data_IF_119055310890
#
_entry.id   IF_119055310890
#
_cell.length_a   1.000
_cell.length_b   1.000
_cell.length_c   1.000
_cell.angle_alpha   90.00
_cell.angle_beta   90.00
_cell.angle_gamma   90.00
#
_symmetry.space_group_name_H-M   'P 1'
#
loop_
_entity.id
_entity.type
_entity.pdbx_description
1 polymer ?
#
# COMPACT_ATOMS: atom_id res chain seq x y z
N UNK A 1 -8.02 -21.43 -13.10
CA UNK A 1 -6.51 -20.59 -12.44
C UNK A 1 -7.15 -20.05 -11.19
N UNK A 2 -5.85 -20.39 -10.13
CA UNK A 2 -6.10 -19.46 -8.63
C UNK A 2 -5.63 -18.16 -8.83
N UNK A 3 -6.27 -17.73 -8.19
CA UNK A 3 -5.68 -16.06 -7.68
C UNK A 3 -4.73 -16.03 -7.25
N UNK A 4 -3.41 -14.67 -7.55
CA UNK A 4 -2.00 -14.71 -6.95
C UNK A 4 -2.79 -14.31 -5.28
N UNK A 5 -1.86 -14.46 -5.06
CA UNK A 5 -2.16 -13.52 -3.30
C UNK A 5 -2.17 -12.53 -3.19
N UNK A 6 -1.59 -11.67 -4.01
CA UNK A 6 -1.77 -10.02 -4.23
C UNK A 6 -3.66 -9.39 -4.71
N UNK A 7 -3.84 -10.43 -5.43
CA UNK A 7 -4.85 -10.23 -6.03
C UNK A 7 -6.29 -10.47 -4.77
N UNK A 8 -5.91 -11.97 -3.90
CA UNK A 8 -6.80 -12.38 -2.78
C UNK A 8 -6.97 -10.56 -1.76
N UNK A 9 -5.94 -10.77 -1.33
CA UNK A 9 -5.58 -9.77 -0.74
C UNK A 9 -6.01 -7.84 -1.20
N UNK A 10 -5.80 -7.64 -2.06
CA UNK A 10 -6.59 -6.79 -2.71
C UNK A 10 -8.15 -6.75 -3.06
N UNK A 11 -8.37 -7.92 -2.90
CA UNK A 11 -10.32 -7.85 -2.84
C UNK A 11 -10.47 -7.98 -1.28
N UNK A 12 -9.58 -8.66 -0.04
CA UNK A 12 -10.15 -8.50 0.74
C UNK A 12 -9.84 -6.76 1.29
N UNK A 13 -8.85 -6.46 1.17
CA UNK A 13 -8.42 -4.57 1.27
C UNK A 13 -10.08 -4.00 1.00
N UNK A 14 -10.54 -4.48 -0.22
CA UNK A 14 -11.47 -3.52 -0.91
C UNK A 14 -13.31 -3.61 0.18
N UNK A 15 -13.10 -4.97 0.70
CA UNK A 15 -14.24 -4.93 1.30
C UNK A 15 -14.26 -5.02 3.25
N UNK A 16 -12.93 -4.45 3.43
CA UNK A 16 -12.60 -3.77 4.73
C UNK A 16 -12.00 -5.36 5.54
N UNK A 17 -11.69 -6.25 5.17
CA UNK A 17 -11.20 -7.24 5.36
C UNK A 17 -9.06 -6.58 6.07
N UNK A 18 -8.77 -5.68 6.30
CA UNK A 18 -7.94 -5.38 5.84
C UNK A 18 -6.51 -6.51 7.12
N UNK A 19 -6.81 -6.75 7.99
CA UNK A 19 -6.04 -7.86 8.13
C UNK A 19 -5.86 -9.17 7.81
N UNK A 20 -6.88 -9.70 7.16
CA UNK A 20 -6.74 -11.15 6.56
C UNK A 20 -6.18 -10.67 5.25
N UNK A 21 -5.93 -9.39 4.87
CA UNK A 21 -5.30 -8.88 3.51
C UNK A 21 -3.93 -9.36 4.08
N UNK A 22 -3.41 -8.16 4.98
CA UNK A 22 -1.80 -8.44 5.49
C UNK A 22 -1.65 -9.93 5.86
N UNK A 23 -2.50 -10.62 6.57
CA UNK A 23 -2.25 -12.35 6.56
C UNK A 23 -2.17 -12.61 5.09
N UNK A 24 -2.86 -12.74 4.25
CA UNK A 24 -2.37 -13.04 2.68
C UNK A 24 -1.35 -12.55 2.26
N UNK A 25 -0.93 -11.73 2.52
CA UNK A 25 0.31 -10.35 1.56
C UNK A 25 2.32 -11.51 2.44
N UNK A 26 1.72 -11.50 4.11
CA UNK A 26 3.11 -11.84 4.50
C UNK A 26 3.81 -12.88 3.87
N UNK A 27 3.42 -13.81 3.13
CA UNK A 27 4.83 -15.03 2.78
C UNK A 27 5.26 -14.24 1.61
N UNK A 28 4.78 -13.30 0.77
CA UNK A 28 5.61 -12.40 -0.25
C UNK A 28 6.25 -11.61 0.21
N UNK A 29 5.63 -10.99 0.92
CA UNK A 29 5.88 -9.44 1.30
C UNK A 29 7.93 -10.04 1.91
N UNK A 30 7.38 -10.78 2.94
CA UNK A 30 8.57 -11.80 3.16
C UNK A 30 9.80 -12.21 2.47
N UNK A 31 9.10 -12.63 1.42
CA UNK A 31 10.45 -13.25 -0.04
C UNK A 31 10.73 -11.72 -0.85
N UNK A 32 9.93 -11.24 -1.12
CA UNK A 32 10.08 -9.56 -1.77
C UNK A 32 11.86 -8.82 -0.83
N UNK A 33 11.33 -8.96 0.91
CA UNK A 33 12.19 -8.52 1.37
C UNK A 33 13.82 -9.70 1.14
N UNK A 34 13.96 -10.49 0.93
CA UNK A 34 15.16 -11.57 0.55
C UNK A 34 15.83 -11.54 -0.58
N UNK A 35 15.61 -10.72 -1.48
CA UNK A 35 15.88 -10.11 -2.67
C UNK A 35 15.41 -10.13 -4.31
N UNK A 36 14.39 -10.30 -4.21
CA UNK A 36 13.37 -9.46 -5.05
C UNK A 36 12.85 -8.53 -5.32
N UNK A 37 12.64 -7.39 -6.11
CA UNK A 37 12.12 -6.33 -6.11
C UNK A 37 10.60 -6.23 -5.53
N UNK A 38 9.93 -5.56 -4.84
CA UNK A 38 8.65 -5.82 -4.86
C UNK A 38 7.85 -5.29 -5.48
N UNK A 39 6.63 -5.98 -6.07
CA UNK A 39 5.38 -5.52 -7.07
C UNK A 39 5.17 -4.51 -6.52
N UNK A 40 5.13 -3.03 -7.23
CA UNK A 40 4.39 -2.07 -6.60
C UNK A 40 3.09 -2.04 -6.31
N UNK A 41 1.93 -2.97 -6.83
CA UNK A 41 1.01 -3.79 -6.30
C UNK A 41 0.79 -4.34 -5.07
N UNK A 42 1.45 -4.92 -4.83
CA UNK A 42 1.75 -5.25 -3.52
C UNK A 42 2.16 -4.77 -2.26
N UNK A 43 2.84 -3.46 -2.37
CA UNK A 43 3.16 -2.77 -1.95
C UNK A 43 2.51 -1.66 -1.50
N UNK A 44 1.25 -0.98 -2.26
CA UNK A 44 -0.03 -0.35 -2.70
C UNK A 44 -1.09 -1.01 -1.66
N UNK A 45 -1.48 -2.28 -1.83
CA UNK A 45 -2.23 -3.37 -1.64
C UNK A 45 -1.82 -3.38 0.07
N UNK A 46 -0.41 -3.56 0.85
CA UNK A 46 -0.59 -3.43 1.96
C UNK A 46 -0.60 -2.43 2.74
N UNK A 47 -0.43 -1.18 1.94
CA UNK A 47 -0.60 0.37 2.26
C UNK A 47 -1.60 0.18 2.52
N UNK A 48 -2.64 0.27 1.81
CA UNK A 48 -4.18 0.00 1.80
C UNK A 48 -4.92 -0.44 2.68
N UNK A 49 -4.07 -2.02 3.32
CA UNK A 49 -4.98 -2.57 4.50
C UNK A 49 -4.35 -2.11 5.85
N UNK A 50 -3.08 -1.49 5.79
CA UNK A 50 -2.83 -0.78 6.72
C UNK A 50 -3.00 0.32 6.96
N UNK A 51 -3.51 1.04 6.08
CA UNK A 51 -4.36 2.06 6.47
C UNK A 51 -5.55 2.19 6.73
N UNK A 52 -6.30 1.39 6.11
CA UNK A 52 -7.79 1.08 7.06
C UNK A 52 -7.85 0.38 8.13
N UNK A 53 -6.44 -0.13 8.95
CA UNK A 53 -6.04 -0.48 9.91
C UNK A 53 -5.61 0.60 11.34
N UNK A 54 -5.16 1.93 10.74
CA UNK A 54 -5.28 3.05 11.34
C UNK A 54 -4.02 2.80 11.70
N UNK A 55 -2.83 2.38 10.78
CA UNK A 55 -1.70 2.01 11.26
C UNK A 55 -0.97 3.19 10.14
N UNK A 56 -0.80 4.23 10.15
CA UNK A 56 -0.44 5.58 9.47
C UNK A 56 1.02 5.01 8.90
N UNK A 57 2.12 5.33 10.20
CA UNK A 57 3.26 5.23 9.64
C UNK A 57 4.00 4.17 9.01
N UNK A 58 3.17 2.61 8.92
CA UNK A 58 3.48 1.44 7.81
C UNK A 58 2.44 1.66 6.63
N UNK A 59 1.52 2.32 6.91
CA UNK A 59 0.63 2.53 5.30
C UNK A 59 1.29 3.85 4.67
N UNK A 60 2.07 4.88 4.97
CA UNK A 60 2.66 5.35 4.29
C UNK A 60 4.23 4.92 3.79
N UNK A 61 4.47 4.39 5.13
CA UNK A 61 6.23 4.07 4.66
C UNK A 61 5.81 2.65 3.12
N UNK A 62 4.85 2.17 2.63
CA UNK A 62 4.76 0.65 2.05
C UNK A 62 4.34 2.05 0.48
N UNK A 63 3.09 2.79 0.67
CA UNK A 63 2.98 3.47 -0.51
C UNK A 63 4.15 4.50 -0.87
N UNK A 64 4.61 4.92 -0.07
CA UNK A 64 6.32 5.66 -0.93
C UNK A 64 6.78 4.27 -1.47
N UNK A 65 7.39 3.23 -0.51
CA UNK A 65 8.14 2.47 -1.25
C UNK A 65 7.70 1.67 -2.41
N UNK A 66 6.03 1.95 -2.56
CA UNK A 66 5.34 1.43 -4.13
C UNK A 66 5.95 2.52 -5.18
N UNK A 67 5.47 3.94 -4.68
CA UNK A 67 6.40 4.85 -5.93
C UNK A 67 7.42 4.61 -5.71
N UNK A 68 8.22 4.59 -5.44
CA UNK A 68 9.88 4.75 -5.52
C UNK A 68 10.11 3.71 -6.57
N UNK A 69 9.38 2.52 -6.46
CA UNK A 69 9.83 0.87 -6.99
C UNK A 69 8.77 1.32 -8.91
N UNK A 70 8.07 2.50 -8.82
CA UNK A 70 7.66 2.58 -9.82
C UNK A 70 8.53 1.79 -11.35
N UNK A 71 7.76 0.81 -12.33
CA UNK A 71 9.21 0.76 -13.60
C UNK A 71 8.66 1.84 -14.27
N UNK A 72 10.00 2.37 -15.09
CA UNK A 72 10.26 3.49 -16.07
C UNK A 72 8.95 3.50 -16.99
N UNK A 73 8.82 2.27 -17.42
CA UNK A 73 7.69 1.87 -18.29
C UNK A 73 6.11 2.20 -18.49
N UNK A 74 5.96 2.42 -16.76
CA UNK A 74 4.29 2.29 -16.60
C UNK A 74 3.99 3.81 -17.20
N UNK A 75 2.66 3.55 -17.33
CA UNK A 75 2.13 4.83 -18.14
C UNK A 75 2.21 6.16 -17.08
N UNK A 76 1.87 7.38 -17.38
CA UNK A 76 2.19 8.32 -16.26
C UNK A 76 0.89 8.50 -15.31
N UNK A 77 -0.48 8.25 -16.03
CA UNK A 77 -1.89 7.92 -15.25
C UNK A 77 -1.39 6.68 -14.36
N UNK A 78 -0.60 5.78 -14.41
CA UNK A 78 -0.55 4.52 -13.24
C UNK A 78 0.40 5.26 -12.19
N UNK A 79 1.47 6.39 -12.24
CA UNK A 79 1.87 6.54 -11.51
C UNK A 79 1.79 7.74 -10.55
N UNK A 80 0.57 8.54 -11.04
CA UNK A 80 0.27 9.56 -10.88
C UNK A 80 -1.06 9.00 -9.79
N UNK A 81 -1.94 7.64 -10.12
CA UNK A 81 -2.52 7.18 -9.27
C UNK A 81 -1.89 6.54 -8.10
N UNK A 82 -0.80 6.41 -7.86
CA UNK A 82 0.15 6.10 -7.00
C UNK A 82 0.50 7.05 -5.75
N UNK A 83 0.80 8.31 -6.74
CA UNK A 83 1.16 9.87 -6.25
C UNK A 83 0.35 9.56 -5.54
N UNK A 84 -1.11 9.86 -5.86
CA UNK A 84 -2.25 10.65 -5.37
C UNK A 84 -2.58 10.15 -3.81
N UNK A 85 -2.62 8.53 -3.87
CA UNK A 85 -2.83 7.66 -2.70
C UNK A 85 -1.97 8.61 -1.50
N UNK A 86 -0.96 8.29 -1.84
CA UNK A 86 0.63 8.83 -0.95
C UNK A 86 0.00 10.09 -0.37
N UNK A 87 -0.24 10.92 -1.19
CA UNK A 87 -1.17 12.13 -0.83
C UNK A 87 -2.18 12.40 0.37
N UNK A 88 -3.32 11.57 -0.40
CA UNK A 88 -4.72 11.16 0.37
C UNK A 88 -4.35 10.71 1.93
N UNK A 89 -3.34 9.54 1.99
CA UNK A 89 -2.82 8.93 3.06
C UNK A 89 -1.91 10.10 4.09
N UNK A 90 -1.11 10.82 3.44
CA UNK A 90 -0.77 11.94 4.23
C UNK A 90 -1.30 12.57 4.65
N UNK A 91 -2.70 13.23 4.22
CA UNK A 91 -3.84 14.07 4.60
C UNK A 91 -4.19 13.12 5.59
N UNK A 92 -4.77 12.54 5.54
CA UNK A 92 -5.61 11.50 6.41
C UNK A 92 -4.68 11.00 7.81
N UNK A 93 -3.31 10.92 8.03
CA UNK A 93 -2.82 10.82 8.41
C UNK A 93 -1.61 11.76 9.37
N UNK A 94 -1.95 12.85 8.78
CA UNK A 94 -1.49 14.01 9.77
C UNK A 94 -2.32 14.12 10.45
N UNK A 95 -1.56 14.96 11.84
CA UNK A 95 -1.84 15.16 13.15
C UNK A 95 -2.56 16.48 12.68
N UNK A 96 -3.89 16.66 13.72
CA UNK A 96 -4.69 17.94 13.41
C UNK A 96 -3.68 18.99 13.67
N UNK A 97 -3.87 20.36 12.74
CA UNK A 97 -2.95 21.60 12.96
C UNK A 97 -3.05 21.86 14.53
N UNK A 98 -2.60 22.36 15.11
CA UNK A 98 -2.29 23.00 16.68
C UNK A 98 -3.74 24.01 16.70
N UNK A 99 -4.71 24.07 16.75
CA UNK A 99 -5.60 25.45 17.21
C UNK A 99 -4.72 26.06 17.85
N UNK A 100 -3.89 26.89 17.63
CA UNK A 100 -3.67 28.60 18.49
C UNK A 100 -4.72 28.94 18.58
N UNK A 101 -4.92 29.49 19.91
CA UNK A 101 -5.79 30.28 20.22
C UNK A 101 -6.00 31.96 20.38
#
# INVERSE_FOLDING_TARGET
MRPCATEVAWRLSQVGQHAAALMTLRPVLRRSTMGDRPNPYLLETAAAAHFGLNQCTEALAEQRKAVELLPAEWLASERERFQRKLQDYQSACAPPAPTTP
#
